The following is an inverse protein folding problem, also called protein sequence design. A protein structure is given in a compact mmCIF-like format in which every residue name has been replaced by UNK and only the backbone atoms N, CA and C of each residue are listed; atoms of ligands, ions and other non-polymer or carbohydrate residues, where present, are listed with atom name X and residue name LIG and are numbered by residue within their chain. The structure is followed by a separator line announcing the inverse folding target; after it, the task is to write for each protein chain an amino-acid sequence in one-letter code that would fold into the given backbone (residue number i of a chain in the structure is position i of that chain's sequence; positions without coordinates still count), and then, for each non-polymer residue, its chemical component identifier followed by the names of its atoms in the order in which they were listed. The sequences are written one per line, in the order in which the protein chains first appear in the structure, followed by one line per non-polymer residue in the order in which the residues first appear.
data_IF_276199508418
#
_entry.id   IF_276199508418
#
_cell.length_a   1.000
_cell.length_b   1.000
_cell.length_c   1.000
_cell.angle_alpha   90.00
_cell.angle_beta   90.00
_cell.angle_gamma   90.00
#
_symmetry.space_group_name_H-M   'P 1'
#
loop_
_entity.id
_entity.type
_entity.pdbx_description
1 polymer ?
#
# COMPACT_ATOMS: atom_id res chain seq x y z
N UNK A 1 37.22 -33.55 11.81
CA UNK A 1 36.53 -31.72 12.19
C UNK A 1 36.11 -31.36 11.07
N UNK A 2 34.64 -31.51 10.86
CA UNK A 2 33.64 -30.72 10.19
C UNK A 2 34.24 -29.42 9.87
N UNK A 3 34.37 -29.05 9.12
CA UNK A 3 33.70 -27.12 9.26
C UNK A 3 33.02 -26.97 9.46
N UNK A 4 32.96 -25.87 10.51
CA UNK A 4 31.31 -25.14 10.96
C UNK A 4 31.00 -23.95 9.48
N UNK A 5 29.87 -24.85 8.77
CA UNK A 5 29.89 -24.02 7.43
C UNK A 5 29.25 -22.40 8.38
N UNK A 6 29.81 -21.82 7.85
CA UNK A 6 30.18 -19.97 7.88
C UNK A 6 28.34 -19.77 7.93
N UNK A 7 28.07 -19.52 9.27
CA UNK A 7 26.68 -18.55 9.35
C UNK A 7 27.30 -17.36 8.94
N UNK A 8 26.50 -17.11 7.61
CA UNK A 8 26.57 -15.96 6.85
C UNK A 8 25.79 -15.23 8.69
N UNK A 9 26.36 -14.14 9.23
CA UNK A 9 25.80 -13.65 9.83
C UNK A 9 25.01 -12.90 9.44
N UNK A 10 23.66 -13.26 9.20
CA UNK A 10 22.69 -12.30 8.33
C UNK A 10 22.40 -10.81 9.18
N UNK A 11 22.88 -9.94 8.58
CA UNK A 11 22.58 -8.61 8.99
C UNK A 11 21.77 -8.66 9.88
N UNK A 12 20.94 -8.11 10.98
CA UNK A 12 19.72 -8.06 11.33
C UNK A 12 18.35 -7.18 10.17
N UNK A 13 17.68 -8.11 10.65
CA UNK A 13 16.78 -7.32 9.61
C UNK A 13 16.30 -6.18 10.52
N UNK A 14 15.99 -4.67 9.56
CA UNK A 14 15.37 -3.77 10.19
C UNK A 14 14.58 -2.93 9.53
N UNK A 15 14.00 -3.03 8.72
CA UNK A 15 13.29 -2.72 7.73
C UNK A 15 12.28 -3.94 6.89
N UNK A 16 10.93 -3.37 7.05
CA UNK A 16 9.81 -3.98 6.04
C UNK A 16 10.15 -3.47 4.93
N UNK A 17 9.44 -3.70 3.83
CA UNK A 17 8.89 -2.97 2.58
C UNK A 17 8.16 -3.98 1.54
N UNK A 18 7.21 -3.74 1.26
CA UNK A 18 6.45 -4.59 0.13
C UNK A 18 5.26 -4.22 0.05
N UNK A 19 4.92 -4.69 -1.37
CA UNK A 19 3.18 -4.80 -2.35
C UNK A 19 3.07 -5.18 -2.68
N UNK A 20 1.67 -5.44 -2.58
CA UNK A 20 0.23 -6.43 -2.97
C UNK A 20 -0.49 -6.26 -3.74
N UNK A 21 -0.70 -6.93 -5.00
CA UNK A 21 -1.98 -6.00 -5.75
C UNK A 21 -3.17 -6.94 -5.28
N UNK A 22 -4.31 -6.20 -4.82
CA UNK A 22 -5.68 -6.15 -4.15
C UNK A 22 -6.64 -6.57 -5.72
N UNK A 23 -7.91 -7.07 -5.25
CA UNK A 23 -8.76 -7.26 -6.36
C UNK A 23 -9.46 -6.01 -6.03
N UNK A 24 -10.33 -5.10 -6.84
CA UNK A 24 -10.95 -3.57 -6.78
C UNK A 24 -12.02 -3.80 -6.33
N UNK A 25 -13.09 -5.29 -6.60
CA UNK A 25 -14.31 -5.43 -5.90
C UNK A 25 -14.42 -5.69 -4.88
N UNK A 26 -12.66 -6.56 -4.24
CA UNK A 26 -12.86 -7.55 -2.88
C UNK A 26 -12.06 -6.27 -2.12
N UNK A 27 -11.52 -4.97 -2.44
CA UNK A 27 -10.52 -4.61 -1.79
C UNK A 27 -10.70 -4.36 -0.63
N UNK A 28 -11.85 -4.41 0.73
CA UNK A 28 -12.55 -3.94 1.75
C UNK A 28 -11.59 -5.58 2.63
N UNK A 29 -12.11 -6.26 1.91
CA UNK A 29 -11.53 -7.95 2.57
C UNK A 29 -10.26 -8.07 2.20
N UNK A 30 -9.45 -8.23 1.47
CA UNK A 30 -8.42 -8.29 0.97
C UNK A 30 -7.52 -7.34 2.15
N UNK A 31 -7.49 -6.01 1.55
CA UNK A 31 -6.79 -5.66 3.01
C UNK A 31 -7.03 -5.60 4.17
N UNK A 32 -7.79 -6.33 4.41
CA UNK A 32 -8.16 -6.44 6.48
C UNK A 32 -7.71 -7.54 6.08
N UNK A 33 -7.89 -8.90 5.46
CA UNK A 33 -6.72 -9.95 5.61
C UNK A 33 -4.87 -9.31 5.39
N UNK A 34 -5.17 -8.45 4.94
CA UNK A 34 -3.68 -8.37 5.16
C UNK A 34 -3.02 -7.46 6.30
N UNK A 35 -4.28 -6.39 6.83
CA UNK A 35 -4.17 -5.76 8.13
C UNK A 35 -4.09 -7.20 9.03
N UNK A 36 -4.68 -7.93 8.93
CA UNK A 36 -4.30 -8.91 10.13
C UNK A 36 -3.09 -9.86 10.03
N UNK A 37 -3.33 -10.64 8.65
CA UNK A 37 -2.05 -11.63 8.57
C UNK A 37 -0.58 -10.86 8.47
N UNK A 38 -0.53 -9.97 8.22
CA UNK A 38 0.77 -9.00 7.85
C UNK A 38 0.99 -7.89 8.70
N UNK A 39 -0.13 -6.85 8.93
CA UNK A 39 0.55 -5.59 9.08
C UNK A 39 0.70 -5.62 10.87
N UNK A 40 -0.53 -6.49 11.27
CA UNK A 40 -0.40 -6.51 13.14
C UNK A 40 0.78 -7.36 13.37
N UNK A 41 1.57 -8.27 12.77
CA UNK A 41 2.68 -8.71 13.05
C UNK A 41 3.62 -7.53 12.97
N UNK A 42 3.81 -7.11 12.06
CA UNK A 42 4.80 -5.96 11.75
C UNK A 42 4.84 -4.74 12.80
N UNK A 43 3.81 -4.52 13.37
CA UNK A 43 3.54 -3.24 14.07
C UNK A 43 3.69 -4.04 15.72
N UNK A 44 3.43 -4.90 15.41
CA UNK A 44 3.76 -5.57 17.43
C UNK A 44 5.24 -6.03 17.72
N UNK A 45 6.08 -5.60 16.72
CA UNK A 45 7.25 -5.10 16.95
C UNK A 45 7.72 -4.08 17.79
N UNK A 46 8.64 -4.12 18.90
CA UNK A 46 8.80 -2.72 19.48
C UNK A 46 9.79 -2.10 18.57
N UNK A 47 8.93 -0.36 18.92
CA UNK A 47 9.80 0.54 18.23
C UNK A 47 9.56 0.41 16.81
N UNK A 48 8.38 -0.63 15.87
CA UNK A 48 8.00 -0.21 14.57
C UNK A 48 6.90 0.99 14.36
N UNK A 49 7.41 1.47 13.14
CA UNK A 49 7.24 2.65 13.01
C UNK A 49 6.07 2.24 11.24
N UNK A 50 4.88 1.90 11.20
CA UNK A 50 4.24 1.54 10.22
C UNK A 50 3.92 2.83 8.94
N UNK A 51 4.29 3.62 7.77
CA UNK A 51 3.50 4.27 7.13
C UNK A 51 2.84 2.99 5.60
N UNK A 52 1.46 2.97 5.44
CA UNK A 52 0.73 2.48 5.20
C UNK A 52 0.05 3.39 3.99
N UNK A 53 0.37 2.93 2.50
CA UNK A 53 -0.08 3.65 1.21
C UNK A 53 -1.58 3.05 0.44
N UNK A 54 -2.33 3.56 0.33
CA UNK A 54 -2.96 2.78 -1.13
C UNK A 54 -3.00 3.93 -1.97
N UNK A 55 -1.95 2.59 -3.08
CA UNK A 55 -2.15 3.34 -4.52
C UNK A 55 -3.24 3.15 -5.28
N UNK A 56 -3.60 4.09 -5.64
CA UNK A 56 -4.85 3.67 -6.50
C UNK A 56 -4.64 3.96 -8.64
N UNK A 57 -4.70 3.20 -9.18
CA UNK A 57 -3.95 3.39 -10.56
C UNK A 57 -5.29 2.78 -11.42
N UNK A 58 -6.28 3.74 -11.87
CA UNK A 58 -7.33 3.47 -13.19
C UNK A 58 -7.05 3.98 -14.27
N UNK A 59 -7.49 3.17 -16.00
CA UNK A 59 -6.98 3.41 -17.03
C UNK A 59 -7.77 3.03 -17.57
N UNK A 60 -7.61 3.25 -19.10
CA UNK A 60 -8.61 2.70 -20.27
C UNK A 60 -9.81 3.26 -20.39
N UNK A 61 -10.31 5.16 -19.72
CA UNK A 61 -11.23 5.55 -19.92
C UNK A 61 -11.46 6.53 -21.40
N UNK A 62 -11.96 6.61 -21.78
CA UNK A 62 -11.98 7.22 -23.11
C UNK A 62 -12.49 8.94 -22.78
N UNK A 63 -13.64 9.38 -22.04
CA UNK A 63 -14.18 10.41 -21.52
C UNK A 63 -14.65 9.86 -19.72
N UNK A 64 -13.69 11.15 -18.89
CA UNK A 64 -14.56 10.99 -17.57
C UNK A 64 -15.62 12.33 -17.56
N UNK A 65 -16.98 11.91 -17.50
CA UNK A 65 -18.09 12.99 -17.03
C UNK A 65 -17.71 13.82 -15.98
N UNK A 66 -17.90 15.24 -15.90
CA UNK A 66 -17.82 16.52 -15.48
C UNK A 66 -17.63 16.54 -14.06
N UNK A 67 -18.96 15.88 -14.08
CA UNK A 67 -19.70 15.22 -12.65
C UNK A 67 -18.56 14.75 -11.64
N UNK A 68 -18.74 13.83 -12.14
CA UNK A 68 -17.36 12.30 -11.77
C UNK A 68 -16.21 13.28 -11.59
N UNK A 69 -15.86 14.20 -12.37
CA UNK A 69 -14.33 14.57 -12.07
C UNK A 69 -14.47 15.61 -10.91
N UNK A 70 -15.37 16.48 -10.77
CA UNK A 70 -15.97 16.78 -9.74
C UNK A 70 -15.91 15.95 -8.43
N UNK A 71 -17.16 15.09 -8.08
CA UNK A 71 -17.24 14.60 -7.30
C UNK A 71 -15.80 13.79 -6.40
N UNK A 72 -14.95 13.31 -7.88
CA UNK A 72 -14.33 12.29 -7.14
C UNK A 72 -12.52 13.49 -6.69
N UNK A 73 -12.28 14.59 -7.59
CA UNK A 73 -11.78 15.89 -6.71
C UNK A 73 -12.00 16.22 -5.51
N UNK A 74 -13.31 16.28 -5.12
CA UNK A 74 -14.09 17.00 -3.83
C UNK A 74 -13.33 16.02 -2.80
N UNK A 75 -13.91 14.41 -3.13
CA UNK A 75 -13.43 13.38 -2.62
C UNK A 75 -12.09 13.63 -1.95
N UNK A 76 -11.10 13.14 -2.54
CA UNK A 76 -10.06 13.25 -2.57
C UNK A 76 -9.01 14.18 -1.44
N UNK A 77 -9.72 15.18 -1.27
CA UNK A 77 -9.48 16.27 -0.97
C UNK A 77 -9.82 15.96 0.57
N UNK A 78 -11.08 15.59 0.68
CA UNK A 78 -11.72 15.30 2.18
C UNK A 78 -10.65 14.05 2.65
N UNK A 79 -10.24 13.24 1.65
CA UNK A 79 -10.07 12.14 1.97
C UNK A 79 -8.63 12.39 1.96
N UNK A 80 -7.86 13.26 2.18
CA UNK A 80 -6.63 13.70 2.36
C UNK A 80 -5.72 12.78 1.38
N UNK A 81 -5.82 12.96 0.14
CA UNK A 81 -4.85 12.01 -0.70
C UNK A 81 -4.20 13.10 -1.17
N UNK A 82 -2.91 12.31 -1.47
CA UNK A 82 -1.11 13.03 -1.56
C UNK A 82 -1.74 14.56 -2.33
N UNK A 83 -0.81 15.58 -1.95
CA UNK A 83 -0.83 16.27 -3.40
C UNK A 83 -0.43 15.86 -4.56
N UNK A 84 -1.09 16.03 -5.85
CA UNK A 84 -0.70 15.67 -7.45
C UNK A 84 -1.51 14.37 -7.56
N UNK A 85 -2.29 14.03 -6.12
CA UNK A 85 -3.63 12.94 -6.74
C UNK A 85 -4.69 13.73 -7.14
N UNK A 86 -5.10 12.80 -8.61
CA UNK A 86 -6.13 13.30 -9.14
C UNK A 86 -5.98 12.80 -10.68
N UNK A 87 -6.99 12.98 -11.69
CA UNK A 87 -7.65 12.73 -12.97
C UNK A 87 -5.89 13.47 -13.37
N UNK A 88 -5.63 13.22 -14.54
CA UNK A 88 -4.68 13.87 -15.58
C UNK A 88 -4.82 14.26 -16.39
N UNK A 89 -4.46 15.38 -17.25
CA UNK A 89 -4.83 15.29 -18.33
C UNK A 89 -3.40 14.50 -19.16
N UNK A 90 -3.30 13.59 -20.40
CA UNK A 90 -2.40 13.40 -21.27
C UNK A 90 -1.69 14.52 -21.74
#
# INVERSE_FOLDING_TARGET
MPARAAQQERSPLRRFHGSVRLDPTRLGRDAGRVAEEVIAHLVALHGAEATITLEVQVSGFTKVDEHIVRTVTENIRALKFEPGSGFEAE
#
